data_IF_263425647530
#
_entry.id   IF_263425647530
#
_cell.length_a   1.000
_cell.length_b   1.000
_cell.length_c   1.000
_cell.angle_alpha   90.00
_cell.angle_beta   90.00
_cell.angle_gamma   90.00
#
_symmetry.space_group_name_H-M   'P 1'
#
loop_
_entity.id
_entity.type
_entity.pdbx_description
1 polymer ?
#
# COMPACT_ATOMS: atom_id res chain seq x y z
N UNK A 1 20.82 -4.97 -7.93
CA UNK A 1 20.01 -4.43 -8.81
C UNK A 1 20.12 -5.04 -10.26
N UNK A 2 21.31 -5.64 -10.72
CA UNK A 2 21.51 -5.91 -12.14
C UNK A 2 19.94 -6.93 -12.00
N UNK A 3 20.14 -7.90 -11.12
CA UNK A 3 18.78 -8.96 -11.21
C UNK A 3 17.78 -8.65 -11.03
N UNK A 4 17.51 -6.98 -10.50
CA UNK A 4 16.17 -6.30 -10.59
C UNK A 4 15.82 -5.95 -11.53
N UNK A 5 16.64 -5.21 -12.58
CA UNK A 5 16.43 -5.25 -13.83
C UNK A 5 16.49 -5.91 -14.79
N UNK A 6 17.07 -7.30 -14.94
CA UNK A 6 17.45 -7.97 -15.47
C UNK A 6 15.96 -8.84 -16.14
N UNK A 7 15.21 -9.00 -15.08
CA UNK A 7 13.64 -9.35 -15.38
C UNK A 7 13.32 -10.61 -15.21
N UNK A 8 14.33 -11.36 -14.45
CA UNK A 8 14.26 -12.86 -14.00
C UNK A 8 13.29 -12.74 -12.83
N UNK A 9 11.75 -13.14 -12.61
CA UNK A 9 11.11 -13.12 -11.50
C UNK A 9 11.84 -13.84 -10.67
N UNK A 10 12.44 -15.02 -10.59
CA UNK A 10 12.99 -15.55 -8.93
C UNK A 10 13.92 -14.67 -8.56
N UNK A 11 14.47 -14.37 -9.87
CA UNK A 11 15.80 -13.16 -8.87
C UNK A 11 15.40 -11.58 -8.77
N UNK A 12 14.48 -11.38 -9.28
CA UNK A 12 13.74 -10.22 -8.77
C UNK A 12 13.34 -10.38 -7.34
N UNK A 13 12.33 -11.47 -7.14
CA UNK A 13 11.86 -11.59 -5.84
C UNK A 13 12.72 -11.91 -4.96
N UNK A 14 14.51 -12.42 -4.64
CA UNK A 14 15.31 -12.42 -4.06
C UNK A 14 16.08 -11.67 -3.54
N UNK A 15 16.40 -10.60 -4.78
CA UNK A 15 17.24 -9.41 -4.98
C UNK A 15 16.42 -8.05 -3.88
N UNK A 16 14.98 -7.91 -3.96
CA UNK A 16 14.12 -7.08 -3.95
C UNK A 16 14.25 -7.42 -1.69
N UNK A 17 14.03 -8.63 -1.59
CA UNK A 17 13.83 -8.81 -0.40
C UNK A 17 15.39 -8.32 0.71
N UNK A 18 16.41 -8.61 -0.42
CA UNK A 18 17.47 -8.13 -0.01
C UNK A 18 17.73 -6.84 0.33
N UNK A 19 16.77 -5.90 -0.51
CA UNK A 19 17.12 -4.51 -0.90
C UNK A 19 16.30 -4.11 0.48
N UNK A 20 14.91 -3.94 0.65
CA UNK A 20 14.18 -4.32 2.05
C UNK A 20 14.65 -3.72 3.31
N UNK A 21 16.06 -4.53 3.86
CA UNK A 21 17.02 -3.98 4.67
C UNK A 21 17.72 -3.00 4.50
N UNK A 22 18.43 -3.08 3.64
CA UNK A 22 19.55 -1.69 3.27
C UNK A 22 18.91 -0.70 3.40
N UNK A 23 18.46 0.37 3.37
CA UNK A 23 17.60 1.81 3.65
C UNK A 23 18.97 2.91 2.43
N UNK A 24 19.94 2.86 2.77
CA UNK A 24 21.06 3.39 1.57
C UNK A 24 20.46 3.28 0.43
N UNK A 25 19.88 2.30 0.13
CA UNK A 25 19.52 2.52 -1.71
C UNK A 25 18.37 3.36 -1.69
N UNK A 26 17.63 3.82 -1.28
CA UNK A 26 16.41 4.48 -1.16
C UNK A 26 16.54 5.57 -2.65
N UNK A 27 17.39 6.35 -2.05
CA UNK A 27 17.60 7.50 -2.95
C UNK A 27 18.01 6.43 -4.66
N UNK A 28 17.98 5.58 -4.77
CA UNK A 28 18.78 4.78 -6.23
C UNK A 28 17.22 4.43 -6.53
N UNK A 29 16.45 3.47 -6.00
CA UNK A 29 15.48 2.64 -6.22
C UNK A 29 14.10 3.50 -6.00
N UNK A 30 14.32 5.00 -5.62
CA UNK A 30 13.57 5.83 -6.49
C UNK A 30 13.64 6.43 -7.76
N UNK A 31 14.74 6.70 -7.88
CA UNK A 31 15.36 6.71 -9.71
C UNK A 31 15.34 5.86 -10.17
N UNK A 32 14.89 4.90 -10.04
CA UNK A 32 14.63 3.42 -11.33
C UNK A 32 13.52 3.39 -11.06
N UNK A 33 12.76 3.76 -9.94
CA UNK A 33 11.20 3.89 -9.96
C UNK A 33 10.90 4.86 -11.08
N UNK A 34 11.37 5.94 -10.52
CA UNK A 34 11.02 6.80 -11.95
C UNK A 34 11.16 6.85 -13.38
N UNK A 35 12.18 6.32 -13.66
CA UNK A 35 12.77 5.57 -15.33
C UNK A 35 11.84 4.15 -15.88
N UNK A 36 11.26 3.60 -14.70
CA UNK A 36 11.17 1.92 -15.01
C UNK A 36 9.48 2.30 -15.95
N UNK A 37 9.44 1.52 -16.52
CA UNK A 37 8.26 1.24 -17.46
C UNK A 37 7.44 -0.15 -17.30
N UNK A 38 8.71 -1.35 -17.33
CA UNK A 38 7.88 -2.55 -16.88
C UNK A 38 7.46 -2.31 -15.27
N UNK A 39 6.14 -3.36 -15.70
CA UNK A 39 5.03 -3.24 -14.38
C UNK A 39 5.39 -4.03 -13.20
N UNK A 40 6.38 -4.98 -13.78
CA UNK A 40 6.89 -6.45 -12.15
C UNK A 40 8.28 -5.57 -12.24
N UNK A 41 9.62 -4.90 -12.53
CA UNK A 41 10.34 -4.16 -12.19
C UNK A 41 10.22 -3.40 -10.96
N UNK A 42 8.44 -2.41 -11.63
CA UNK A 42 8.11 -1.19 -10.79
C UNK A 42 7.54 -1.82 -9.64
N UNK A 43 6.73 -2.46 -9.45
CA UNK A 43 6.11 -3.50 -8.43
C UNK A 43 7.31 -3.94 -7.27
N UNK A 44 8.65 -4.41 -7.94
CA UNK A 44 9.53 -4.90 -6.92
C UNK A 44 10.42 -4.23 -6.20
N UNK A 45 10.71 -2.51 -6.92
CA UNK A 45 11.12 -1.75 -6.75
C UNK A 45 10.33 -1.03 -5.42
N UNK A 46 8.80 -1.30 -5.46
CA UNK A 46 7.80 -0.55 -5.07
C UNK A 46 7.76 -1.30 -3.33
N UNK A 47 7.85 -2.56 -3.38
CA UNK A 47 8.09 -3.52 -2.83
C UNK A 47 9.51 -3.59 -1.77
N UNK A 48 10.42 -3.02 -2.43
CA UNK A 48 11.55 -2.55 -1.42
C UNK A 48 11.29 -1.79 -0.75
N UNK A 49 11.06 -0.71 -1.16
CA UNK A 49 10.54 0.57 -0.80
C UNK A 49 9.77 0.82 0.34
N UNK A 50 8.66 -0.37 0.59
CA UNK A 50 7.82 -0.18 1.67
C UNK A 50 8.55 -0.75 2.86
N UNK A 51 9.44 -1.53 2.93
CA UNK A 51 10.24 -1.91 4.05
C UNK A 51 11.23 -0.30 4.73
N UNK A 52 11.46 0.79 4.36
CA UNK A 52 12.44 1.74 3.87
C UNK A 52 11.99 2.96 5.30
N UNK A 53 10.47 3.37 4.97
CA UNK A 53 9.97 3.97 6.41
C UNK A 53 9.97 5.27 6.27
N UNK A 54 10.20 5.99 4.99
CA UNK A 54 10.53 7.11 5.02
C UNK A 54 9.33 7.81 4.27
N UNK A 55 8.75 9.27 5.26
CA UNK A 55 7.67 9.85 4.62
C UNK A 55 7.69 10.76 3.83
N UNK A 56 8.89 10.51 3.03
CA UNK A 56 9.21 11.28 1.97
C UNK A 56 9.08 10.74 0.07
N UNK A 57 8.60 9.42 0.83
CA UNK A 57 7.96 8.46 -0.28
C UNK A 57 6.44 8.80 -0.14
N UNK A 58 5.86 9.50 0.88
CA UNK A 58 4.10 9.22 1.26
C UNK A 58 3.42 10.16 -0.56
N UNK A 59 4.22 10.79 -0.79
CA UNK A 59 3.15 12.00 -1.78
C UNK A 59 3.36 11.16 -3.13
N UNK A 60 4.33 10.17 -3.44
CA UNK A 60 4.64 9.18 -4.66
C UNK A 60 3.94 8.30 -4.13
N UNK A 61 3.39 7.50 -2.93
CA UNK A 61 2.11 6.38 -2.89
C UNK A 61 1.21 6.96 -3.27
N UNK A 62 0.37 8.26 -2.68
CA UNK A 62 -0.38 8.51 -2.93
C UNK A 62 -0.68 8.56 -4.84
N UNK A 63 0.33 9.42 -5.02
CA UNK A 63 0.75 9.51 -6.55
C UNK A 63 -0.09 8.62 -7.65
N UNK A 64 1.32 7.40 -7.04
CA UNK A 64 1.13 6.16 -7.92
C UNK A 64 -0.58 5.27 -7.79
N UNK A 65 -0.84 5.82 -6.27
CA UNK A 65 -1.73 5.26 -6.39
C UNK A 65 -3.16 5.99 -6.99
N UNK A 66 -3.18 6.71 -7.29
CA UNK A 66 -4.28 7.84 -8.01
C UNK A 66 -3.96 8.04 -9.67
N UNK A 67 -3.02 7.20 -9.80
CA UNK A 67 -2.90 7.31 -11.53
C UNK A 67 -3.08 6.10 -11.81
N UNK A 68 -4.42 6.08 -12.46
CA UNK A 68 -5.14 5.19 -13.22
C UNK A 68 -4.73 4.83 -14.47
N UNK A 69 -3.84 5.51 -15.21
CA UNK A 69 -2.79 4.37 -15.84
C UNK A 69 -1.63 3.81 -15.45
N UNK A 70 -1.30 4.07 -14.54
CA UNK A 70 -0.74 2.91 -13.74
C UNK A 70 -1.05 1.68 -13.49
N UNK A 71 -0.04 0.44 -13.90
CA UNK A 71 -0.66 -0.83 -13.64
C UNK A 71 -1.12 -1.09 -12.26
N UNK A 72 -2.01 -1.90 -12.20
CA UNK A 72 -2.60 -2.26 -11.02
C UNK A 72 -2.24 -2.68 -9.86
N UNK A 73 -1.26 -3.65 -10.15
CA UNK A 73 -0.48 -4.45 -9.45
C UNK A 73 0.81 -3.14 -8.61
N UNK A 74 1.10 -1.75 -9.57
CA UNK A 74 2.05 -1.24 -8.57
C UNK A 74 1.23 -0.12 -8.23
N UNK A 75 -0.24 0.06 -8.42
CA UNK A 75 -1.41 0.76 -7.66
C UNK A 75 -1.30 0.14 -6.37
N UNK A 76 -1.70 -1.45 -6.22
CA UNK A 76 -2.13 -1.56 -5.48
C UNK A 76 -0.94 -2.20 -3.98
N UNK A 77 0.82 -2.06 -4.57
CA UNK A 77 1.92 -2.00 -3.93
C UNK A 77 1.90 -0.98 -3.04
N UNK A 78 1.28 0.43 -4.09
CA UNK A 78 1.23 2.02 -3.16
C UNK A 78 0.30 1.97 -2.13
N UNK A 79 -0.26 1.27 -2.21
CA UNK A 79 -1.66 1.13 -1.03
C UNK A 79 -0.97 0.65 -0.02
N UNK A 80 -0.14 -0.49 -0.38
CA UNK A 80 0.27 -1.71 0.89
C UNK A 80 1.08 -0.88 1.71
N UNK A 81 2.33 0.01 0.13
CA UNK A 81 3.32 0.72 0.96
C UNK A 81 2.58 1.67 2.34
N UNK A 82 1.20 2.02 2.32
CA UNK A 82 0.58 3.41 3.04
C UNK A 82 0.20 2.54 4.29
N UNK A 83 -0.11 1.45 4.39
CA UNK A 83 -0.76 0.52 5.37
C UNK A 83 0.21 0.54 6.49
N UNK A 84 1.51 0.18 5.94
CA UNK A 84 2.40 -0.55 6.71
C UNK A 84 3.25 1.25 7.68
N UNK A 85 3.31 1.91 7.01
CA UNK A 85 3.58 3.35 7.17
C UNK A 85 2.36 4.42 8.03
N UNK A 86 0.62 4.01 8.02
CA UNK A 86 0.08 4.77 8.61
C UNK A 86 0.44 5.03 10.48
N UNK A 87 0.75 4.09 11.32
CA UNK A 87 1.33 4.14 12.24
C UNK A 87 2.15 5.31 13.11
N UNK A 88 2.83 5.52 11.64
CA UNK A 88 3.75 6.90 11.85
C UNK A 88 3.66 8.06 11.53
N UNK A 89 1.84 8.45 11.44
CA UNK A 89 1.36 9.41 10.65
C UNK A 89 0.04 9.93 11.89
N UNK A 90 0.31 11.11 12.06
CA UNK A 90 -0.95 11.49 12.91
C UNK A 90 -2.19 11.09 12.03
N UNK A 91 -3.15 11.32 12.74
CA UNK A 91 -4.68 11.14 12.27
C UNK A 91 -4.98 12.72 12.08
N UNK A 92 -4.55 13.46 12.46
CA UNK A 92 -4.87 15.25 13.08
C UNK A 92 -4.14 15.82 11.26
N UNK A 93 -3.03 14.94 11.18
CA UNK A 93 -2.34 15.47 10.01
C UNK A 93 -3.09 15.71 8.34
N UNK A 94 -2.19 16.82 7.39
CA UNK A 94 -2.59 16.97 6.10
C UNK A 94 -2.36 15.87 5.30
N UNK A 95 -1.16 14.91 5.33
CA UNK A 95 -0.78 13.66 5.21
C UNK A 95 -1.46 12.53 5.22
N UNK A 96 -2.08 12.62 6.42
CA UNK A 96 -2.97 11.34 6.60
C UNK A 96 -4.05 11.56 5.70
N UNK A 97 -4.81 12.96 5.48
CA UNK A 97 -5.99 13.05 5.32
C UNK A 97 -5.99 13.26 3.76
N UNK A 98 -5.01 13.29 2.83
CA UNK A 98 -4.39 13.44 1.23
C UNK A 98 -4.28 12.10 0.50
N UNK A 99 -3.90 10.94 2.22
CA UNK A 99 -3.84 9.66 2.05
C UNK A 99 -4.90 8.86 2.19
N UNK A 100 -5.90 9.04 3.40
CA UNK A 100 -7.25 7.98 3.52
C UNK A 100 -7.95 8.80 2.16
N UNK A 101 -7.89 10.27 1.90
CA UNK A 101 -8.87 10.30 0.18
C UNK A 101 -8.60 9.97 -1.05
N UNK A 102 -6.90 9.83 -0.58
CA UNK A 102 -6.35 8.82 -2.16
C UNK A 102 -6.90 7.34 -1.80
N UNK A 103 -6.81 6.72 -0.74
CA UNK A 103 -7.38 5.39 -0.75
C UNK A 103 -8.84 4.86 -0.93
N UNK A 104 -9.65 6.09 -0.68
CA UNK A 104 -11.10 6.27 -0.87
C UNK A 104 -11.33 6.10 -2.02
N UNK A 105 -10.84 6.98 -2.68
CA UNK A 105 -11.07 6.75 -4.09
C UNK A 105 -10.38 5.59 -4.93
N UNK A 106 -9.65 5.11 -4.27
CA UNK A 106 -8.85 3.30 -4.61
C UNK A 106 -9.96 2.28 -3.96
N UNK A 107 -11.04 2.50 -3.68
CA UNK A 107 -12.03 1.66 -3.52
C UNK A 107 -13.42 1.51 -4.34
N UNK A 108 -12.74 2.50 -5.43
CA UNK A 108 -13.55 2.62 -6.63
C UNK A 108 -12.97 1.85 -8.01
N UNK A 109 -11.67 1.40 -7.47
CA UNK A 109 -10.78 1.20 -8.64
C UNK A 109 -11.37 0.00 -9.60
N UNK A 110 -11.51 -0.13 -10.68
CA UNK A 110 -11.95 -1.43 -11.39
C UNK A 110 -11.06 -2.79 -11.38
N UNK A 111 -9.59 -2.63 -10.56
CA UNK A 111 -8.79 -3.73 -10.31
C UNK A 111 -9.11 -4.41 -8.74
N UNK A 112 -9.97 -5.12 -8.86
CA UNK A 112 -10.10 -6.47 -7.26
C UNK A 112 -8.92 -5.81 -6.25
N UNK A 113 -7.50 -6.26 -7.18
CA UNK A 113 -6.48 -5.91 -6.04
C UNK A 113 -6.43 -4.54 -5.57
N UNK A 114 -6.49 -3.78 -6.40
CA UNK A 114 -6.52 -2.08 -5.51
C UNK A 114 -7.44 -2.38 -4.50
N UNK A 115 -8.79 -2.33 -4.87
CA UNK A 115 -9.48 -2.06 -4.30
C UNK A 115 -9.00 -3.09 -2.55
N UNK A 116 -8.81 -4.20 -2.98
CA UNK A 116 -8.25 -5.02 -1.31
C UNK A 116 -7.41 -4.67 -0.89
N UNK A 117 -6.53 -3.74 -1.40
CA UNK A 117 -5.22 -3.22 -0.63
C UNK A 117 -6.01 -2.09 -0.52
N UNK A 118 -6.25 -1.43 -0.99
CA UNK A 118 -7.16 -0.31 -0.24
C UNK A 118 -7.87 -0.73 0.97
N UNK A 119 -9.03 -1.22 1.06
CA UNK A 119 -9.57 -1.90 2.08
C UNK A 119 -8.56 -1.97 3.35
N UNK A 120 -7.19 -3.15 2.77
CA UNK A 120 -6.21 -3.44 3.85
C UNK A 120 -5.65 -2.32 4.60
N UNK A 121 -5.24 -1.01 3.74
CA UNK A 121 -4.95 0.18 4.31
C UNK A 121 -5.28 0.71 4.81
N UNK A 122 -6.88 0.53 4.56
CA UNK A 122 -7.60 1.73 5.29
C UNK A 122 -8.04 1.20 6.98
N UNK A 123 -7.98 -0.15 6.73
CA UNK A 123 -7.94 -0.91 7.82
C UNK A 123 -6.71 -0.49 9.52
N UNK A 124 -5.33 -0.45 8.77
CA UNK A 124 -4.21 -0.33 9.23
C UNK A 124 -4.03 1.27 9.56
N UNK A 125 -5.14 2.01 9.49
CA UNK A 125 -4.98 3.68 9.78
C UNK A 125 -5.15 3.58 11.19
N UNK A 126 -5.84 2.50 11.75
CA UNK A 126 -6.00 3.39 13.18
C UNK A 126 -7.36 4.15 14.00
N UNK A 127 -8.55 4.26 12.27
CA UNK A 127 -8.96 5.72 12.59
C UNK A 127 -10.44 5.11 12.63
N UNK A 128 -11.12 5.28 13.40
CA UNK A 128 -13.04 4.52 13.33
C UNK A 128 -13.70 5.58 12.60
N UNK A 129 -13.84 6.69 12.52
CA UNK A 129 -14.53 7.10 11.24
C UNK A 129 -14.70 6.84 9.92
N UNK A 130 -13.41 5.51 9.80
CA UNK A 130 -13.61 4.66 8.46
C UNK A 130 -13.94 3.62 8.73
N UNK A 131 -14.69 2.70 9.51
CA UNK A 131 -15.66 1.79 9.94
C UNK A 131 -16.94 1.53 9.34
N UNK A 132 -17.68 2.66 8.79
CA UNK A 132 -18.82 2.83 7.77
C UNK A 132 -18.50 2.37 6.55
N UNK A 133 -17.13 2.83 6.22
CA UNK A 133 -17.10 2.51 4.38
C UNK A 133 -16.02 1.27 4.11
N UNK A 134 -15.46 0.42 5.46
CA UNK A 134 -15.50 -0.88 5.47
C UNK A 134 -16.40 -1.65 5.49
N UNK A 135 -17.59 -1.09 6.63
CA UNK A 135 -18.67 -2.17 6.21
C UNK A 135 -19.74 -2.06 5.02
N UNK A 136 -19.21 -1.34 4.35
CA UNK A 136 -19.90 -1.17 2.57
C UNK A 136 -18.84 -2.27 1.51
N UNK A 137 -17.76 -1.97 2.35
CA UNK A 137 -17.02 -2.84 0.95
C UNK A 137 -16.96 -4.56 1.64
N UNK A 138 -18.14 -4.76 2.72
CA UNK A 138 -18.29 -6.24 2.71
C UNK A 138 -19.34 -6.63 1.68
N UNK A 139 -20.09 -5.69 0.62
CA UNK A 139 -20.79 -6.15 -0.32
C UNK A 139 -20.14 -6.32 -1.88
N UNK A 140 -18.27 -6.38 -1.29
CA UNK A 140 -17.85 -7.02 -2.65
C UNK A 140 -17.33 -8.18 -2.65
N UNK A 141 -18.28 -9.21 -2.96
CA UNK A 141 -17.47 -10.54 -2.91
C UNK A 141 -16.23 -10.50 -4.04
N UNK A 142 -16.30 -9.55 -4.49
CA UNK A 142 -14.85 -9.73 -6.11
C UNK A 142 -13.77 -10.53 -5.38
N UNK A 143 -13.58 -11.95 -6.00
CA UNK A 143 -12.22 -12.72 -6.16
C UNK A 143 -10.97 -11.92 -6.24
N UNK A 144 -9.95 -11.71 -5.47
CA UNK A 144 -8.52 -11.22 -6.26
C UNK A 144 -7.52 -12.20 -6.23
N UNK A 145 -7.28 -12.01 -7.83
CA UNK A 145 -6.35 -12.84 -8.32
C UNK A 145 -5.00 -13.18 -7.07
N UNK A 146 -4.66 -14.28 -7.27
CA UNK A 146 -3.02 -14.36 -6.28
C UNK A 146 -3.40 -14.59 -5.17
N UNK A 147 -4.49 -13.85 -4.26
CA UNK A 147 -4.43 -14.16 -2.69
C UNK A 147 -5.92 -15.04 -2.41
N UNK A 148 -5.52 -15.74 -1.07
CA UNK A 148 -6.66 -16.34 -0.87
C UNK A 148 -7.80 -15.26 -0.30
N UNK A 149 -8.64 -15.04 -0.85
CA UNK A 149 -10.20 -14.09 -0.50
C UNK A 149 -10.64 -12.84 -1.31
N UNK A 150 -11.21 -12.16 -0.81
CA UNK A 150 -12.30 -11.58 -1.70
C UNK A 150 -11.53 -10.08 -0.89
N UNK A 151 -12.57 -8.83 -1.65
CA UNK A 151 -12.40 -7.64 -0.69
C UNK A 151 -13.05 -8.21 0.66
N UNK A 152 -14.42 -8.21 0.03
CA UNK A 152 -15.49 -8.65 1.30
C UNK A 152 -14.90 -9.29 2.55
N UNK A 153 -14.04 -10.30 1.93
CA UNK A 153 -13.34 -11.24 3.61
C UNK A 153 -12.78 -10.04 4.12
N UNK A 154 -11.65 -9.20 3.30
CA UNK A 154 -11.03 -8.36 3.56
C UNK A 154 -11.16 -7.15 4.74
N UNK A 155 -12.38 -6.47 3.85
CA UNK A 155 -13.17 -5.11 4.49
C UNK A 155 -13.48 -5.70 6.17
N UNK A 156 -14.03 -7.05 6.33
CA UNK A 156 -14.44 -7.80 7.72
C UNK A 156 -12.53 -7.83 8.44
N UNK A 157 -11.61 -8.05 8.27
CA UNK A 157 -10.34 -8.51 8.66
C UNK A 157 -10.07 -6.77 8.85
N UNK A 158 -10.19 -5.93 7.93
CA UNK A 158 -9.80 -4.81 8.57
C UNK A 158 -10.43 -4.08 8.94
N UNK A 159 -11.38 -4.26 9.67
CA UNK A 159 -12.17 -3.85 10.50
C UNK A 159 -11.72 -4.41 12.13
N UNK A 160 -11.41 -5.34 12.23
CA UNK A 160 -11.49 -5.67 13.10
C UNK A 160 -9.53 -5.24 13.74
N UNK A 161 -8.78 -5.33 12.85
CA UNK A 161 -7.30 -4.62 12.42
C UNK A 161 -7.57 -3.26 12.84
N UNK A 162 -8.39 -2.41 12.46
CA UNK A 162 -8.50 -0.90 12.86
C UNK A 162 -8.90 -0.80 14.43
N UNK A 163 -9.62 -1.56 14.72
CA UNK A 163 -9.86 -1.11 16.10
C UNK A 163 -8.55 -1.71 17.26
N UNK A 164 -7.79 -3.14 16.22
CA UNK A 164 -6.71 -2.83 17.25
C UNK A 164 -5.53 -1.87 17.15
N UNK A 165 -5.37 -1.21 15.85
CA UNK A 165 -4.54 -0.36 15.65
C UNK A 165 -4.99 1.29 15.95
N UNK A 166 -6.25 1.36 16.21
CA UNK A 166 -6.80 2.36 17.27
C UNK A 166 -6.73 2.26 18.65
N UNK A 167 -6.27 1.27 19.23
CA UNK A 167 -5.60 1.32 20.64
C UNK A 167 -4.58 1.39 20.63
N UNK A 168 -3.71 0.79 19.54
CA UNK A 168 -2.25 0.89 19.84
C UNK A 168 -1.94 2.65 19.43
N UNK A 169 -2.55 3.12 18.85
CA UNK A 169 -2.58 4.92 19.12
C UNK A 169 -2.86 5.29 19.81
N UNK A 170 -3.86 5.16 21.25
CA UNK A 170 -4.11 5.47 22.20
C UNK A 170 -3.01 5.24 23.09
N UNK A 171 -2.12 4.12 23.16
CA UNK A 171 -1.24 3.79 24.15
C UNK A 171 0.10 4.37 23.59
N UNK A 172 -0.12 4.87 22.29
CA UNK A 172 1.51 5.95 22.02
C UNK A 172 1.31 6.70 21.57
N UNK A 173 0.28 7.53 21.91
CA UNK A 173 0.10 8.87 21.93
C UNK A 173 0.04 9.88 20.36
N UNK A 174 -0.12 8.96 19.83
CA UNK A 174 -0.19 9.39 18.33
C UNK A 174 -1.59 9.12 17.51
#
# INVERSE_FOLDING_TARGET
>A
MKDILAGDPIAMVKASKLLCYDKSTTSTLLRFLEAETRVETRHALLYALTWHGHLAQWDLMVGILKNVQEAPLVRGQAAEYLAYNFLGVRTDSTEFKVAVDALLEALKDPSPEVRYCAVHALGNTGHPPLLPVLQEMRQDPTPVPGWAGTVSSQASESMEWLERMHENRLKNGS
#
